data_IF_881070515375
#
_entry.id   IF_881070515375
#
_cell.length_a   1.000
_cell.length_b   1.000
_cell.length_c   1.000
_cell.angle_alpha   90.00
_cell.angle_beta   90.00
_cell.angle_gamma   90.00
#
_symmetry.space_group_name_H-M   'P 1'
#
loop_
_entity.id
_entity.type
_entity.pdbx_description
1 polymer ?
#
# COMPACT_ATOMS: atom_id res chain seq x y z
N UNK A 1 -7.18 51.92 -37.14
CA UNK A 1 -6.61 51.86 -35.81
C UNK A 1 -6.33 50.28 -35.14
N UNK A 2 -5.32 50.23 -35.32
CA UNK A 2 -4.77 48.54 -34.88
C UNK A 2 -4.89 48.30 -33.73
N UNK A 3 -5.83 47.90 -33.02
CA UNK A 3 -5.61 46.92 -32.04
C UNK A 3 -4.30 46.43 -31.63
N UNK A 4 -3.80 46.43 -30.77
CA UNK A 4 -1.60 45.51 -30.16
C UNK A 4 -2.99 44.97 -29.51
N UNK A 5 -3.17 43.35 -29.96
CA UNK A 5 -3.42 42.56 -29.15
C UNK A 5 -1.76 42.41 -28.24
N UNK A 6 -1.61 42.76 -26.71
CA UNK A 6 -0.91 42.49 -25.76
C UNK A 6 -1.26 40.79 -25.37
N UNK A 7 -0.33 39.85 -25.89
CA UNK A 7 -0.12 38.33 -25.58
C UNK A 7 0.38 38.22 -23.96
N UNK A 8 -0.86 38.55 -23.01
CA UNK A 8 0.24 38.44 -22.10
C UNK A 8 0.93 37.03 -21.61
N UNK A 9 1.99 37.41 -21.62
CA UNK A 9 3.19 35.90 -21.85
C UNK A 9 2.99 35.58 -20.04
N UNK A 10 1.98 34.40 -20.17
CA UNK A 10 1.99 33.73 -18.45
C UNK A 10 3.24 33.21 -18.54
N UNK A 11 3.69 33.67 -17.25
CA UNK A 11 5.26 33.26 -16.48
C UNK A 11 4.65 31.78 -16.54
N UNK A 12 5.99 30.81 -17.01
CA UNK A 12 5.63 29.53 -16.84
C UNK A 12 5.65 29.23 -15.33
N UNK A 13 4.76 27.95 -14.47
CA UNK A 13 4.68 27.74 -12.90
C UNK A 13 6.19 27.17 -12.93
N UNK A 14 6.87 27.30 -11.83
CA UNK A 14 7.91 26.76 -11.15
C UNK A 14 7.63 25.59 -10.44
N UNK A 15 7.96 24.71 -9.96
CA UNK A 15 8.11 23.43 -9.10
C UNK A 15 7.40 23.84 -7.62
N UNK A 16 8.14 24.64 -7.42
CA UNK A 16 7.73 25.46 -6.19
C UNK A 16 5.56 26.31 -6.03
N UNK A 17 6.22 26.69 -7.22
CA UNK A 17 4.37 26.90 -7.51
C UNK A 17 3.53 25.78 -7.41
N UNK A 18 3.85 24.91 -8.28
CA UNK A 18 3.03 23.79 -7.75
C UNK A 18 3.35 22.92 -6.40
N UNK A 19 4.06 23.11 -5.80
CA UNK A 19 4.10 22.40 -4.59
C UNK A 19 3.57 23.17 -3.24
N UNK A 20 3.48 24.87 -3.87
CA UNK A 20 2.35 25.73 -3.02
C UNK A 20 0.92 25.33 -3.25
N UNK A 21 0.20 25.32 -4.50
CA UNK A 21 -0.89 24.86 -4.62
C UNK A 21 -1.22 23.24 -4.46
N UNK A 22 -0.32 22.30 -4.19
CA UNK A 22 -0.35 20.94 -3.77
C UNK A 22 -1.13 20.82 -2.23
N UNK A 23 -0.93 21.99 -1.29
CA UNK A 23 -2.09 22.04 -0.46
C UNK A 23 -3.45 22.58 -0.43
N UNK A 24 -3.89 22.95 -1.17
CA UNK A 24 -5.33 23.02 -1.67
C UNK A 24 -6.21 22.20 -2.42
N UNK A 25 -4.67 21.60 -3.18
CA UNK A 25 -5.45 20.39 -4.29
C UNK A 25 -5.89 19.43 -2.97
N UNK A 26 -4.45 18.73 -2.03
CA UNK A 26 -4.99 18.04 -1.39
C UNK A 26 -6.16 18.08 0.18
N UNK A 27 -6.37 19.30 0.35
CA UNK A 27 -7.58 19.60 0.83
C UNK A 27 -8.62 19.67 0.79
N UNK A 28 -8.93 20.01 -0.79
CA UNK A 28 -9.77 19.77 -1.48
C UNK A 28 -10.08 18.57 -2.22
N UNK A 29 -9.38 17.71 -2.08
CA UNK A 29 -9.57 16.16 -2.68
C UNK A 29 -9.51 14.83 -1.35
N UNK A 30 -9.41 15.42 -0.17
CA UNK A 30 -9.82 14.59 1.09
C UNK A 30 -11.44 15.09 1.78
N UNK A 31 -11.92 16.49 1.28
CA UNK A 31 -13.19 16.32 1.67
C UNK A 31 -14.13 15.43 0.28
N UNK A 32 -13.78 14.83 -0.48
CA UNK A 32 -14.87 13.72 -1.47
C UNK A 32 -14.20 12.99 -0.58
N UNK A 33 -15.49 12.35 -0.31
CA UNK A 33 -16.10 10.68 0.26
C UNK A 33 -15.74 9.72 -1.08
N UNK A 34 -15.01 9.00 -0.34
CA UNK A 34 -14.74 7.55 -1.28
C UNK A 34 -14.07 6.59 -0.35
N UNK A 35 -14.75 6.73 1.08
CA UNK A 35 -14.84 5.75 2.08
C UNK A 35 -15.16 4.22 1.29
N UNK A 36 -14.71 3.48 1.38
CA UNK A 36 -14.78 2.44 1.55
C UNK A 36 -14.56 0.76 2.18
N UNK A 37 -15.70 0.41 2.49
CA UNK A 37 -17.33 0.32 1.47
C UNK A 37 -17.88 1.28 1.97
N UNK A 38 -19.08 1.74 0.67
CA UNK A 38 -19.17 1.23 -0.28
C UNK A 38 -18.19 1.38 -1.55
N UNK A 39 -17.14 2.31 -1.55
CA UNK A 39 -16.76 3.07 -2.49
C UNK A 39 -17.06 4.47 -2.83
N UNK A 40 -16.64 4.93 -4.21
CA UNK A 40 -17.23 6.43 -4.76
C UNK A 40 -16.24 6.80 -5.78
N UNK A 41 -15.28 6.24 -5.79
CA UNK A 41 -14.03 6.49 -6.43
C UNK A 41 -14.34 7.25 -7.52
N UNK A 42 -15.18 7.54 -8.79
CA UNK A 42 -15.85 7.83 -9.77
C UNK A 42 -16.07 9.82 -9.27
N UNK A 43 -16.15 10.00 -8.16
CA UNK A 43 -15.94 11.18 -7.19
C UNK A 43 -14.85 11.62 -7.42
N UNK A 44 -13.87 11.05 -6.70
CA UNK A 44 -12.29 11.33 -6.90
C UNK A 44 -11.42 11.37 -8.12
N UNK A 45 -11.85 10.75 -8.96
CA UNK A 45 -11.69 10.73 -10.77
C UNK A 45 -11.92 11.73 -11.34
N UNK A 46 -13.73 11.92 -10.98
CA UNK A 46 -14.42 13.60 -11.27
C UNK A 46 -13.36 14.82 -10.60
N UNK A 47 -13.06 15.07 -9.49
CA UNK A 47 -12.02 16.14 -8.94
C UNK A 47 -10.76 15.81 -9.99
N UNK A 48 -9.88 14.88 -9.59
CA UNK A 48 -8.96 14.68 -10.57
C UNK A 48 -8.75 14.76 -12.30
N UNK A 49 -9.79 14.89 -12.81
CA UNK A 49 -10.11 14.94 -14.51
C UNK A 49 -10.29 16.37 -14.30
N UNK A 50 -10.94 17.16 -13.48
CA UNK A 50 -10.57 18.46 -13.62
C UNK A 50 -9.35 19.17 -13.46
N UNK A 51 -8.42 18.93 -13.11
CA UNK A 51 -7.33 18.94 -13.09
C UNK A 51 -6.56 18.64 -14.14
N UNK A 52 -6.57 17.70 -14.40
CA UNK A 52 -5.76 17.51 -16.02
C UNK A 52 -6.17 18.23 -16.87
N UNK A 53 -7.63 18.66 -16.74
CA UNK A 53 -8.44 19.23 -17.84
C UNK A 53 -8.34 20.62 -18.15
N UNK A 54 -8.26 21.31 -16.37
CA UNK A 54 -7.61 22.76 -16.17
C UNK A 54 -6.14 23.14 -16.88
N UNK A 55 -5.33 22.06 -16.80
CA UNK A 55 -3.98 22.02 -17.63
C UNK A 55 -3.66 21.37 -18.87
N UNK A 56 -4.99 20.55 -19.92
CA UNK A 56 -4.86 20.54 -20.93
C UNK A 56 -4.08 19.40 -21.25
N UNK A 57 -4.03 18.83 -20.10
CA UNK A 57 -3.68 17.08 -20.15
C UNK A 57 -4.68 16.44 -20.72
N UNK A 58 -4.59 15.29 -21.34
CA UNK A 58 -5.04 13.94 -21.81
C UNK A 58 -5.28 12.84 -20.67
N UNK A 59 -6.23 12.74 -20.86
CA UNK A 59 -6.38 11.54 -19.45
C UNK A 59 -7.63 10.60 -20.41
N UNK A 60 -7.54 8.84 -19.77
CA UNK A 60 -8.81 8.32 -20.14
C UNK A 60 -9.30 7.96 -18.11
N UNK A 61 -10.70 7.23 -18.81
CA UNK A 61 -11.34 7.23 -17.31
C UNK A 61 -12.36 5.78 -17.86
N UNK A 62 -12.27 5.05 -16.83
CA UNK A 62 -13.71 3.71 -16.65
C UNK A 62 -14.07 3.65 -15.86
N UNK A 63 -15.66 3.04 -15.36
CA UNK A 63 -15.71 2.33 -14.21
C UNK A 63 -15.77 1.04 -14.52
N UNK A 64 -15.32 0.26 -13.38
CA UNK A 64 -15.14 -0.89 -13.49
C UNK A 64 -16.69 -1.51 -12.92
N UNK A 65 -17.00 -0.73 -12.43
CA UNK A 65 -18.49 -1.26 -11.55
C UNK A 65 -19.01 -0.06 -11.33
N UNK A 66 -20.44 0.11 -10.55
CA UNK A 66 -21.31 1.56 -10.20
C UNK A 66 -20.19 2.20 -9.84
N UNK A 67 -20.00 3.14 -9.91
CA UNK A 67 -19.22 4.46 -8.99
C UNK A 67 -17.54 3.76 -8.66
N UNK A 68 -17.11 2.87 -9.38
CA UNK A 68 -15.44 2.15 -9.04
C UNK A 68 -14.83 3.15 -10.16
N UNK A 69 -14.79 3.76 -10.21
CA UNK A 69 -14.05 5.28 -10.51
C UNK A 69 -12.49 4.46 -10.93
N UNK A 70 -11.71 4.59 -12.26
CA UNK A 70 -10.36 4.42 -12.00
C UNK A 70 -9.82 5.37 -13.43
N UNK A 71 -8.93 6.33 -12.91
CA UNK A 71 -8.52 7.37 -14.05
C UNK A 71 -6.85 7.03 -14.72
N UNK A 72 -6.26 7.47 -15.52
CA UNK A 72 -4.99 7.27 -16.05
C UNK A 72 -4.84 8.55 -17.09
N UNK A 73 -3.26 9.34 -16.94
CA UNK A 73 -3.14 10.06 -18.20
C UNK A 73 -1.44 9.55 -18.70
N UNK A 74 -1.55 9.73 -19.40
CA UNK A 74 0.18 9.44 -20.38
C UNK A 74 0.71 10.14 -20.85
N UNK A 75 2.22 10.70 -20.49
CA UNK A 75 2.80 11.81 -21.21
C UNK A 75 3.49 10.78 -21.91
N UNK A 76 3.83 11.58 -23.20
CA UNK A 76 4.79 10.25 -24.46
C UNK A 76 6.22 10.59 -24.56
N UNK A 77 6.66 9.89 -24.91
CA UNK A 77 8.20 9.92 -24.74
C UNK A 77 8.26 10.10 -26.35
N UNK A 78 9.20 11.19 -26.41
CA UNK A 78 10.03 11.69 -28.15
C UNK A 78 10.49 10.59 -28.73
N UNK A 79 10.78 9.53 -28.52
CA UNK A 79 11.25 7.68 -28.62
C UNK A 79 10.78 7.28 -28.10
N UNK A 80 9.57 6.47 -28.72
CA UNK A 80 9.22 4.87 -28.36
C UNK A 80 10.50 4.67 -28.10
N UNK A 81 10.67 3.79 -26.96
CA UNK A 81 12.07 3.00 -26.71
C UNK A 81 11.97 1.70 -27.36
N UNK A 82 10.89 0.75 -27.78
CA UNK A 82 10.91 -0.24 -28.19
C UNK A 82 10.91 -1.25 -26.83
N UNK A 83 11.59 -0.79 -25.74
CA UNK A 83 11.44 -1.97 -23.99
C UNK A 83 10.36 -1.37 -23.42
N UNK A 84 10.30 -2.16 -22.47
CA UNK A 84 9.39 -2.21 -21.57
C UNK A 84 10.30 -1.13 -20.08
N UNK A 85 9.95 0.11 -20.51
CA UNK A 85 10.25 0.91 -19.42
C UNK A 85 9.86 2.19 -19.22
N UNK A 86 8.38 2.06 -19.46
CA UNK A 86 7.38 3.20 -19.21
C UNK A 86 7.29 3.04 -17.69
N UNK A 87 7.53 3.93 -16.70
CA UNK A 87 7.27 4.47 -15.63
C UNK A 87 5.52 4.39 -15.05
N UNK A 88 4.54 3.94 -14.28
CA UNK A 88 3.20 4.41 -13.93
C UNK A 88 3.97 4.78 -12.32
N UNK A 89 2.96 6.08 -12.16
CA UNK A 89 2.82 6.44 -10.59
C UNK A 89 1.34 6.22 -10.27
N UNK A 90 1.07 5.93 -9.04
CA UNK A 90 -0.18 4.85 -8.91
C UNK A 90 -0.20 5.31 -7.32
N UNK A 91 -1.39 5.98 -7.14
CA UNK A 91 -2.21 5.96 -6.11
C UNK A 91 -3.73 5.52 -5.88
N UNK A 92 -3.84 5.18 -5.16
CA UNK A 92 -5.46 4.66 -4.60
C UNK A 92 -6.41 5.49 -4.28
N UNK A 93 -7.49 6.04 -4.93
CA UNK A 93 -8.58 6.97 -4.35
C UNK A 93 -9.62 6.53 -3.33
N UNK A 94 -9.70 5.33 -3.25
CA UNK A 94 -10.50 4.59 -1.60
C UNK A 94 -9.88 5.22 -0.05
N UNK A 95 -10.61 5.12 0.36
CA UNK A 95 -10.16 5.18 1.75
C UNK A 95 -11.25 4.28 2.50
N UNK A 96 -10.58 3.42 3.86
CA UNK A 96 -11.01 3.32 5.33
C UNK A 96 -11.63 3.78 6.08
N UNK A 97 -13.48 3.22 6.51
CA UNK A 97 -14.13 3.98 7.16
C UNK A 97 -13.58 4.61 8.48
N UNK A 98 -13.78 6.03 9.01
CA UNK A 98 -13.34 6.31 9.78
C UNK A 98 -14.81 6.86 11.12
N UNK A 99 -14.62 6.65 12.24
CA UNK A 99 -15.56 7.05 13.23
C UNK A 99 -15.31 7.76 13.62
N UNK A 100 -16.25 8.73 13.39
CA UNK A 100 -16.03 10.48 13.50
C UNK A 100 -16.15 10.69 14.77
N UNK A 101 -16.65 9.80 15.75
CA UNK A 101 -16.79 10.29 17.36
C UNK A 101 -15.14 10.30 18.14
N UNK A 102 -14.27 9.51 17.72
CA UNK A 102 -13.18 9.63 17.83
C UNK A 102 -11.60 10.52 17.05
N UNK A 103 -12.92 11.32 16.24
CA UNK A 103 -11.86 12.20 16.07
C UNK A 103 -12.06 13.58 16.15
N UNK A 104 -10.88 14.27 16.11
CA UNK A 104 -10.67 15.96 16.86
C UNK A 104 -11.76 16.58 15.94
N UNK A 105 -11.21 16.19 14.62
CA UNK A 105 -11.81 17.01 13.41
C UNK A 105 -12.74 16.12 12.15
N UNK A 106 -13.48 16.49 11.64
CA UNK A 106 -14.03 15.91 10.71
C UNK A 106 -13.11 15.33 9.96
N UNK A 107 -13.04 14.01 9.45
CA UNK A 107 -12.33 12.90 8.55
C UNK A 107 -12.12 13.11 6.96
N UNK A 108 -13.47 13.90 7.12
CA UNK A 108 -13.83 14.73 5.46
C UNK A 108 -13.54 16.43 5.45
N UNK A 109 -13.17 16.91 6.59
CA UNK A 109 -12.99 18.45 6.59
C UNK A 109 -11.64 18.90 5.04
N UNK A 110 -10.78 18.06 5.20
CA UNK A 110 -9.65 18.60 4.31
C UNK A 110 -8.90 19.69 5.30
N UNK A 111 -9.06 20.63 7.03
CA UNK A 111 -8.79 20.90 7.49
C UNK A 111 -7.11 21.58 7.57
N UNK A 112 -6.57 22.71 7.19
CA UNK A 112 -4.98 23.01 7.04
C UNK A 112 -4.88 23.93 8.79
N UNK A 113 -4.41 23.48 9.60
CA UNK A 113 -4.57 23.44 10.73
C UNK A 113 -2.41 23.69 11.35
N UNK A 114 -2.29 24.64 11.93
CA UNK A 114 -1.25 24.20 12.84
C UNK A 114 0.09 23.27 12.10
N UNK A 115 0.02 23.70 10.38
CA UNK A 115 1.21 23.15 9.45
C UNK A 115 0.74 22.09 9.55
N UNK A 116 -0.24 20.93 9.35
CA UNK A 116 -0.97 20.32 8.95
C UNK A 116 -2.05 19.99 8.41
N UNK A 117 -2.20 19.20 7.55
CA UNK A 117 -3.65 19.27 6.37
C UNK A 117 -4.27 17.29 7.54
N UNK A 118 -5.09 17.83 7.75
CA UNK A 118 -6.15 16.60 8.38
C UNK A 118 -7.24 16.21 7.61
N UNK A 119 -7.12 15.37 7.33
CA UNK A 119 -8.96 14.15 6.94
C UNK A 119 -7.99 12.69 6.92
N UNK A 120 -8.83 11.64 6.34
CA UNK A 120 -8.83 10.31 6.15
C UNK A 120 -8.39 10.20 4.45
N UNK A 121 -7.21 9.21 4.58
CA UNK A 121 -6.44 9.65 3.05
C UNK A 121 -5.28 10.91 3.12
N UNK A 122 -5.25 11.47 4.14
CA UNK A 122 -4.36 12.64 4.26
C UNK A 122 -2.77 11.65 3.69
N UNK A 123 -2.73 10.27 4.19
CA UNK A 123 -1.05 9.95 4.42
C UNK A 123 -1.58 8.40 3.17
N UNK A 124 -2.80 8.20 3.27
CA UNK A 124 -3.00 6.96 2.67
C UNK A 124 -4.04 7.02 2.00
N UNK A 125 -4.21 7.37 0.69
CA UNK A 125 -2.73 7.88 -0.17
C UNK A 125 -2.86 9.25 -1.12
N UNK A 126 -4.36 9.96 -0.62
CA UNK A 126 -4.40 11.27 -1.44
C UNK A 126 -3.47 12.00 -1.26
N UNK A 127 -2.70 11.98 -0.15
CA UNK A 127 -1.16 12.67 -0.17
C UNK A 127 -0.08 12.49 -1.37
N UNK A 128 0.05 11.09 -1.00
CA UNK A 128 1.21 11.05 -2.36
C UNK A 128 0.02 10.93 -3.85
N UNK A 129 -0.98 10.83 -4.25
CA UNK A 129 -1.84 10.92 -5.52
C UNK A 129 -1.39 12.75 -5.76
N UNK A 130 -1.66 13.63 -4.80
CA UNK A 130 -1.59 14.79 -5.04
C UNK A 130 0.31 15.14 -5.37
N UNK A 131 0.97 14.68 -4.77
CA UNK A 131 2.38 14.72 -4.84
C UNK A 131 2.78 14.05 -6.43
N UNK A 132 2.64 13.34 -6.36
CA UNK A 132 3.01 12.14 -7.97
C UNK A 132 2.38 13.05 -8.86
N UNK A 133 1.12 13.52 -8.89
CA UNK A 133 0.22 14.92 -9.72
C UNK A 133 1.05 15.60 -10.17
N UNK A 134 1.13 16.66 -9.17
CA UNK A 134 1.49 17.59 -9.11
C UNK A 134 3.00 18.12 -9.95
N UNK A 135 3.94 16.88 -9.50
CA UNK A 135 5.22 16.01 -10.02
C UNK A 135 5.07 15.96 -11.97
N UNK A 136 4.28 14.96 -12.00
CA UNK A 136 3.81 14.86 -13.25
C UNK A 136 3.30 16.47 -14.20
N UNK A 137 2.16 16.91 -13.73
CA UNK A 137 2.04 18.52 -14.26
C UNK A 137 2.87 19.42 -14.31
N UNK A 138 4.03 19.48 -13.38
CA UNK A 138 5.11 20.19 -13.99
C UNK A 138 5.93 19.89 -14.70
N UNK A 139 6.40 18.44 -14.78
CA UNK A 139 7.20 18.15 -15.74
C UNK A 139 6.69 18.17 -16.98
N UNK A 140 4.89 17.79 -17.03
CA UNK A 140 4.45 18.18 -18.35
C UNK A 140 4.82 19.65 -19.23
N UNK A 141 4.57 20.59 -18.14
CA UNK A 141 4.60 21.88 -18.57
C UNK A 141 5.88 22.39 -18.53
N UNK A 142 6.75 21.68 -18.54
CA UNK A 142 8.88 22.44 -18.61
C UNK A 142 8.94 21.80 -19.86
N UNK A 143 8.66 21.39 -20.83
CA UNK A 143 8.59 20.72 -22.16
C UNK A 143 9.96 20.19 -22.40
N UNK A 144 10.64 19.78 -21.11
CA UNK A 144 11.76 18.94 -21.51
C UNK A 144 11.31 17.38 -22.15
N UNK A 145 12.12 16.91 -23.14
CA UNK A 145 11.81 15.75 -23.92
C UNK A 145 12.36 14.73 -22.75
N UNK A 146 11.12 13.49 -22.87
CA UNK A 146 11.13 12.30 -21.78
C UNK A 146 11.35 11.58 -22.84
N UNK A 147 12.81 10.48 -22.13
CA UNK A 147 12.88 8.97 -23.34
C UNK A 147 12.40 8.15 -22.39
N UNK A 148 11.59 8.08 -21.47
CA UNK A 148 10.36 7.15 -21.66
C UNK A 148 8.67 7.53 -21.12
N UNK A 149 7.95 6.88 -21.10
CA UNK A 149 6.72 7.02 -21.33
C UNK A 149 6.43 7.37 -19.48
N UNK A 150 5.55 8.53 -19.20
CA UNK A 150 5.16 8.30 -17.64
C UNK A 150 3.51 8.06 -17.67
N UNK A 151 3.33 7.19 -17.21
CA UNK A 151 1.84 7.19 -16.78
C UNK A 151 1.65 8.24 -15.17
N UNK A 152 0.56 8.49 -14.87
CA UNK A 152 -0.21 8.56 -13.92
C UNK A 152 -1.33 8.33 -13.58
N UNK A 153 -1.79 7.52 -12.55
CA UNK A 153 -2.98 6.12 -12.53
C UNK A 153 -3.38 6.83 -10.91
N UNK A 154 -4.45 6.49 -10.95
CA UNK A 154 -5.22 6.57 -9.83
C UNK A 154 -6.56 5.63 -9.49
N UNK A 155 -6.21 4.45 -9.01
CA UNK A 155 -7.51 3.60 -8.52
C UNK A 155 -8.38 3.00 -7.80
N UNK A 156 -9.24 2.62 -8.04
CA UNK A 156 -10.64 2.08 -7.06
C UNK A 156 -9.81 1.07 -6.27
N UNK A 157 -10.55 0.58 -4.96
CA UNK A 157 -10.91 -0.60 -4.33
C UNK A 157 -9.55 -0.87 -3.56
N UNK A 158 -8.41 -0.52 -3.25
CA UNK A 158 -7.73 -0.96 -2.85
C UNK A 158 -7.42 -1.39 -1.33
N UNK A 159 -8.07 -0.93 -0.16
CA UNK A 159 -8.52 -1.06 0.29
C UNK A 159 -9.06 -2.25 1.17
N UNK A 160 -9.78 -3.00 -0.13
CA UNK A 160 -10.91 -3.97 -0.36
C UNK A 160 -9.96 -5.12 -1.39
N UNK A 161 -8.90 -5.20 -1.36
CA UNK A 161 -7.95 -5.64 -2.26
C UNK A 161 -8.06 -5.53 -3.71
N UNK A 162 -8.29 -4.27 -4.65
CA UNK A 162 -7.78 -3.61 -5.54
C UNK A 162 -8.35 -4.49 -6.93
N UNK A 163 -9.44 -5.84 -6.58
CA UNK A 163 -10.41 -6.03 -7.35
C UNK A 163 -10.83 -5.09 -8.70
N UNK A 164 -11.33 -4.02 -8.20
CA UNK A 164 -12.29 -3.36 -9.17
C UNK A 164 -11.32 -1.92 -9.23
N UNK A 165 -10.01 -2.15 -9.20
CA UNK A 165 -8.50 -1.49 -9.74
C UNK A 165 -7.89 -2.34 -10.18
N UNK A 166 -6.97 -1.59 -9.81
CA UNK A 166 -5.60 -2.10 -9.97
C UNK A 166 -6.05 -3.66 -11.04
N UNK A 167 -6.81 -4.31 -9.82
CA UNK A 167 -6.87 -5.83 -10.85
C UNK A 167 -7.77 -5.86 -11.71
N UNK A 168 -8.68 -5.09 -11.66
CA UNK A 168 -9.61 -4.67 -13.21
C UNK A 168 -8.91 -4.23 -14.07
N UNK A 169 -7.90 -3.24 -14.07
CA UNK A 169 -6.69 -2.97 -14.80
C UNK A 169 -6.29 -3.78 -15.56
N UNK A 170 -5.54 -4.66 -14.95
CA UNK A 170 -4.79 -5.41 -15.00
C UNK A 170 -5.47 -6.87 -16.45
N UNK A 171 -7.07 -6.84 -15.81
CA UNK A 171 -7.64 -8.15 -16.32
C UNK A 171 -8.19 -7.62 -17.85
N UNK A 172 -8.73 -6.39 -17.69
CA UNK A 172 -9.69 -5.91 -18.97
C UNK A 172 -9.03 -4.78 -19.90
N UNK A 173 -7.68 -4.16 -19.04
CA UNK A 173 -7.41 -2.76 -19.85
C UNK A 173 -5.98 -3.32 -19.76
N UNK A 174 -5.05 -4.59 -20.26
CA UNK A 174 -3.63 -5.06 -20.51
C UNK A 174 -3.03 -4.18 -21.71
N UNK A 175 -3.40 -3.67 -22.04
CA UNK A 175 -3.11 -2.85 -23.23
C UNK A 175 -2.43 -1.35 -22.78
N UNK A 176 -2.69 -0.64 -21.53
CA UNK A 176 -1.86 0.38 -20.47
C UNK A 176 -0.87 -0.14 -20.24
N UNK A 177 -0.42 -1.52 -20.05
CA UNK A 177 0.78 -2.22 -19.19
C UNK A 177 1.81 -2.88 -19.93
N UNK A 178 1.37 -2.78 -21.75
CA UNK A 178 2.19 -2.92 -22.47
C UNK A 178 4.08 -3.18 -22.43
N UNK A 179 3.94 -1.93 -22.13
CA UNK A 179 5.33 -1.33 -22.58
C UNK A 179 6.15 -0.76 -20.83
N UNK A 180 5.28 -0.62 -19.94
CA UNK A 180 5.39 -0.30 -18.44
C UNK A 180 6.79 -1.37 -17.99
N UNK A 181 7.65 -0.76 -18.10
CA UNK A 181 8.63 -1.91 -16.82
C UNK A 181 8.61 -1.12 -15.63
N UNK A 182 8.12 -0.38 -14.61
CA UNK A 182 8.38 0.43 -13.36
C UNK A 182 7.36 0.36 -12.94
N UNK A 183 7.10 0.52 -11.72
CA UNK A 183 5.74 1.41 -10.95
C UNK A 183 6.31 1.95 -9.60
N UNK A 184 5.79 3.41 -9.06
CA UNK A 184 5.67 3.85 -8.43
C UNK A 184 4.54 3.84 -7.34
N UNK A 185 4.10 3.26 -6.28
CA UNK A 185 3.17 3.14 -5.69
C UNK A 185 3.48 3.51 -4.41
N UNK A 186 2.60 3.37 -3.14
CA UNK A 186 2.40 3.12 -1.95
C UNK A 186 3.27 2.05 -1.06
N UNK A 187 3.51 2.20 0.22
CA UNK A 187 4.17 0.95 1.07
C UNK A 187 5.64 1.13 1.87
N UNK A 188 6.53 2.20 1.27
CA UNK A 188 7.49 2.92 1.98
C UNK A 188 7.61 4.14 1.83
N UNK A 189 8.50 4.93 2.89
CA UNK A 189 8.33 5.98 3.47
C UNK A 189 9.67 6.51 4.06
N UNK A 190 9.71 7.90 4.55
CA UNK A 190 10.64 7.79 5.59
C UNK A 190 10.25 7.65 6.71
N UNK A 191 11.53 7.40 7.52
CA UNK A 191 11.16 7.16 8.94
C UNK A 191 12.32 7.98 10.13
N UNK A 192 11.75 8.62 10.90
CA UNK A 192 12.18 9.73 11.44
C UNK A 192 12.96 8.35 12.83
N UNK A 193 14.46 8.74 12.86
CA UNK A 193 14.93 8.52 14.47
C UNK A 193 15.74 9.67 14.69
N UNK A 194 15.31 9.96 15.91
CA UNK A 194 15.80 11.47 16.43
C UNK A 194 15.87 12.58 15.12
N UNK A 195 16.83 12.75 14.75
CA UNK A 195 16.86 13.93 13.92
C UNK A 195 17.75 13.29 12.85
N UNK A 196 17.91 12.07 12.64
CA UNK A 196 18.07 11.06 11.11
C UNK A 196 16.81 10.64 10.62
N UNK A 197 16.70 10.33 9.42
CA UNK A 197 16.07 10.12 8.06
C UNK A 197 16.39 8.64 7.83
N UNK A 198 15.77 7.37 7.46
CA UNK A 198 16.04 6.13 6.99
C UNK A 198 14.57 6.23 6.19
N UNK A 199 14.97 6.18 4.87
CA UNK A 199 13.84 6.15 3.72
C UNK A 199 13.75 4.73 3.19
N UNK A 200 12.64 3.99 3.72
CA UNK A 200 12.45 2.98 3.45
C UNK A 200 11.80 3.05 2.24
N UNK A 201 11.94 1.75 1.44
CA UNK A 201 11.56 1.35 0.09
C UNK A 201 11.02 0.16 0.21
N UNK A 202 9.52 0.16 0.17
CA UNK A 202 8.94 -1.38 0.18
C UNK A 202 9.52 -2.09 -1.59
N UNK A 203 10.16 -3.10 -1.54
CA UNK A 203 10.36 -3.90 -3.02
C UNK A 203 9.61 -5.23 -2.77
N UNK A 204 8.86 -5.62 -1.68
CA UNK A 204 7.98 -6.69 -1.46
C UNK A 204 6.94 -6.77 -0.56
N UNK A 205 5.98 -7.42 -0.13
CA UNK A 205 5.07 -7.39 1.04
C UNK A 205 5.05 -9.09 1.56
N UNK A 206 4.46 -8.78 2.45
CA UNK A 206 4.07 -10.28 3.14
C UNK A 206 2.30 -10.69 2.26
N UNK A 207 2.01 -12.42 2.21
CA UNK A 207 1.51 -12.32 0.97
C UNK A 207 -0.07 -12.47 1.66
N UNK A 208 -1.09 -11.68 1.34
CA UNK A 208 -2.59 -12.11 2.28
C UNK A 208 -2.56 -13.56 1.52
N UNK A 209 -3.50 -14.36 2.75
CA UNK A 209 -4.61 -15.78 2.31
C UNK A 209 -5.82 -15.43 3.11
N UNK A 210 -6.56 -15.12 2.66
CA UNK A 210 -7.98 -14.82 3.43
C UNK A 210 -8.25 -16.19 3.01
N UNK A 211 -8.81 -16.42 3.88
CA UNK A 211 -9.01 -18.00 4.44
C UNK A 211 -10.69 -18.15 4.95
N UNK A 212 -11.80 -19.03 4.58
CA UNK A 212 -12.80 -19.18 5.46
C UNK A 212 -12.98 -20.93 5.82
N UNK A 213 -13.09 -21.27 6.98
CA UNK A 213 -13.21 -22.46 7.03
C UNK A 213 -14.43 -22.33 7.69
N UNK A 214 -15.29 -23.81 7.36
CA UNK A 214 -16.75 -23.98 7.20
C UNK A 214 -16.66 -25.71 7.70
N UNK A 215 -17.07 -25.57 9.27
CA UNK A 215 -17.79 -26.74 9.87
C UNK A 215 -18.96 -27.32 9.73
N UNK A 216 -18.89 -28.67 9.31
CA UNK A 216 -20.26 -28.85 9.18
C UNK A 216 -20.98 -30.24 10.00
N UNK A 217 -21.99 -30.27 10.42
CA UNK A 217 -22.79 -31.16 12.10
C UNK A 217 -23.82 -31.13 11.93
N UNK A 218 -24.38 -32.34 12.38
CA UNK A 218 -25.87 -32.83 12.57
C UNK A 218 -26.55 -31.44 13.89
N UNK A 219 -27.55 -30.77 13.26
CA UNK A 219 -28.13 -29.80 14.00
C UNK A 219 -29.11 -30.44 14.90
N UNK A 220 -29.57 -29.54 16.37
CA UNK A 220 -30.24 -30.31 17.44
C UNK A 220 -30.65 -29.47 18.19
N UNK A 221 -31.19 -29.18 19.14
CA UNK A 221 -31.55 -29.05 20.15
C UNK A 221 -30.58 -28.64 21.84
N UNK A 222 -30.32 -27.44 22.11
CA UNK A 222 -28.98 -27.03 22.85
C UNK A 222 -29.06 -28.27 24.16
N UNK A 223 -30.28 -28.38 24.76
CA UNK A 223 -30.78 -29.26 25.63
C UNK A 223 -30.42 -30.46 25.72
N UNK A 224 -30.06 -30.70 24.41
CA UNK A 224 -29.66 -32.68 24.12
C UNK A 224 -27.71 -32.70 23.53
N UNK A 225 -27.22 -32.10 24.53
CA UNK A 225 -25.65 -32.10 23.73
C UNK A 225 -25.49 -33.44 23.25
N UNK A 226 -24.51 -33.34 22.11
CA UNK A 226 -24.22 -34.03 21.30
C UNK A 226 -22.34 -34.51 21.53
N UNK A 227 -21.95 -35.39 20.96
CA UNK A 227 -20.44 -35.60 21.41
C UNK A 227 -19.91 -34.68 20.84
N UNK A 228 -20.28 -34.29 19.82
CA UNK A 228 -19.77 -33.51 18.56
C UNK A 228 -20.21 -32.57 17.47
N UNK A 229 -20.80 -31.53 17.45
CA UNK A 229 -21.30 -30.04 16.72
C UNK A 229 -20.15 -29.56 15.96
N UNK A 230 -20.62 -28.98 14.55
CA UNK A 230 -20.35 -28.13 13.86
C UNK A 230 -19.11 -27.02 14.38
N UNK A 231 -19.69 -26.31 15.91
CA UNK A 231 -19.01 -25.52 16.48
C UNK A 231 -17.68 -26.26 17.54
N UNK A 232 -18.20 -27.42 17.77
CA UNK A 232 -17.30 -28.25 18.97
C UNK A 232 -16.14 -28.57 17.93
N UNK A 233 -16.10 -28.43 16.82
CA UNK A 233 -15.06 -29.35 15.48
C UNK A 233 -14.46 -27.95 15.44
N UNK A 234 -14.90 -27.05 14.36
CA UNK A 234 -14.60 -25.32 14.72
C UNK A 234 -13.62 -24.87 15.34
N UNK A 235 -14.32 -25.41 17.04
CA UNK A 235 -13.02 -24.35 18.17
C UNK A 235 -12.37 -25.52 17.71
N UNK A 236 -11.91 -26.80 17.91
CA UNK A 236 -10.95 -27.73 18.15
C UNK A 236 -9.55 -27.47 16.75
N UNK A 237 -10.15 -27.01 15.64
CA UNK A 237 -9.51 -26.90 14.40
C UNK A 237 -8.55 -25.03 14.77
N UNK A 238 -9.63 -24.69 15.06
CA UNK A 238 -9.06 -23.38 15.41
C UNK A 238 -8.13 -22.98 16.64
N UNK A 239 -8.47 -23.61 17.58
CA UNK A 239 -7.21 -24.22 19.00
C UNK A 239 -5.95 -24.41 18.20
N UNK A 240 -5.94 -25.40 17.39
CA UNK A 240 -5.10 -25.73 16.90
C UNK A 240 -3.95 -25.01 16.15
N UNK A 241 -4.83 -23.79 15.40
CA UNK A 241 -4.05 -22.86 14.69
C UNK A 241 -3.28 -21.80 15.46
N UNK A 242 -4.39 -22.04 16.71
CA UNK A 242 -4.06 -20.63 17.20
C UNK A 242 -3.11 -21.13 18.39
N UNK A 243 -2.84 -22.28 18.25
CA UNK A 243 -1.15 -22.88 19.24
C UNK A 243 -0.03 -23.04 18.11
N UNK A 244 -0.27 -22.90 17.07
CA UNK A 244 0.92 -23.20 16.10
C UNK A 244 1.51 -21.88 16.34
N UNK A 245 3.10 -22.57 16.16
CA UNK A 245 3.71 -21.22 16.31
C UNK A 245 4.41 -21.79 14.77
N UNK A 246 4.00 -21.15 13.68
CA UNK A 246 4.74 -21.50 12.39
C UNK A 246 6.41 -21.07 12.69
N UNK A 247 7.12 -21.78 11.60
CA UNK A 247 8.53 -22.07 11.70
C UNK A 247 9.32 -20.75 11.24
N UNK A 248 10.29 -19.80 12.07
CA UNK A 248 11.19 -18.69 11.51
C UNK A 248 12.16 -18.85 10.20
N UNK A 249 11.54 -17.95 9.93
CA UNK A 249 12.47 -17.90 8.39
C UNK A 249 12.60 -16.49 7.46
N UNK A 250 14.10 -16.41 7.79
CA UNK A 250 14.35 -14.83 7.37
C UNK A 250 14.87 -14.49 5.99
N UNK A 251 13.69 -14.14 5.30
CA UNK A 251 14.41 -14.11 3.81
C UNK A 251 15.12 -13.18 3.69
N UNK A 252 15.54 -13.14 2.41
CA UNK A 252 16.95 -11.99 2.31
C UNK A 252 16.08 -10.73 2.07
N UNK A 253 15.31 -10.32 1.28
CA UNK A 253 14.45 -9.23 1.65
C UNK A 253 14.41 -8.24 3.50
N UNK A 254 14.41 -9.33 4.01
CA UNK A 254 13.92 -9.02 5.92
C UNK A 254 15.05 -8.79 6.03
N UNK A 255 16.26 -9.71 5.58
CA UNK A 255 17.73 -9.58 5.79
C UNK A 255 18.45 -8.45 5.54
N UNK A 256 17.99 -7.83 4.62
CA UNK A 256 18.43 -6.57 4.16
C UNK A 256 17.86 -5.46 4.84
N UNK A 257 16.71 -5.56 5.15
CA UNK A 257 15.81 -4.62 5.87
C UNK A 257 16.49 -4.23 7.13
N UNK A 258 16.38 -5.35 7.94
CA UNK A 258 16.75 -5.19 9.43
C UNK A 258 18.50 -4.36 9.35
N UNK A 259 19.45 -5.11 8.30
CA UNK A 259 20.75 -5.04 8.32
C UNK A 259 20.61 -3.39 8.30
N UNK A 260 20.00 -2.98 7.47
CA UNK A 260 19.73 -1.46 7.09
C UNK A 260 19.23 -0.42 8.02
N UNK A 261 18.42 -1.15 8.66
CA UNK A 261 18.25 -0.44 10.00
C UNK A 261 18.70 -0.45 11.32
N UNK A 262 19.79 -1.18 11.47
CA UNK A 262 20.49 -1.48 12.51
C UNK A 262 21.84 0.07 12.52
N UNK A 263 22.04 0.70 11.50
CA UNK A 263 22.74 2.03 11.64
C UNK A 263 21.60 3.40 13.00
N UNK A 264 20.55 3.20 12.71
CA UNK A 264 19.37 3.84 13.44
C UNK A 264 19.47 3.29 15.01
N UNK A 265 19.80 2.09 15.45
CA UNK A 265 19.55 1.68 16.27
C UNK A 265 20.63 1.19 17.31
N UNK A 266 20.85 1.43 18.55
CA UNK A 266 21.54 0.88 19.49
C UNK A 266 21.62 -0.19 20.06
N UNK A 267 23.34 -0.55 20.91
CA UNK A 267 23.10 -1.90 21.92
C UNK A 267 22.70 -3.15 21.26
N UNK A 268 21.80 -3.89 21.94
CA UNK A 268 21.87 -5.02 21.68
C UNK A 268 20.68 -5.07 20.91
N UNK A 269 20.21 -4.12 20.58
CA UNK A 269 18.85 -4.16 19.10
C UNK A 269 19.73 -3.59 17.60
N UNK A 270 20.69 -3.07 17.93
CA UNK A 270 21.63 -2.77 16.89
C UNK A 270 22.13 -4.16 16.21
N UNK A 271 22.76 -4.69 17.68
CA UNK A 271 23.58 -5.84 17.13
C UNK A 271 23.00 -7.10 16.60
N UNK A 272 21.46 -7.04 17.16
CA UNK A 272 20.95 -8.43 16.25
C UNK A 272 20.55 -7.97 15.10
N UNK A 273 20.01 -6.57 14.60
CA UNK A 273 19.60 -6.32 13.39
C UNK A 273 20.58 -6.48 12.40
N UNK A 274 21.61 -6.44 12.62
CA UNK A 274 23.32 -5.83 11.74
C UNK A 274 23.03 -7.63 11.61
N UNK A 275 22.65 -8.35 12.46
CA UNK A 275 23.05 -10.07 12.04
C UNK A 275 21.56 -10.88 12.72
N UNK A 276 20.26 -10.73 11.92
CA UNK A 276 19.19 -10.89 12.08
C UNK A 276 19.21 -12.66 12.10
N UNK A 277 20.00 -13.10 11.15
CA UNK A 277 19.58 -14.37 11.14
C UNK A 277 20.79 -15.65 12.25
N UNK A 278 21.75 -15.01 12.67
CA UNK A 278 21.76 -15.35 14.08
C UNK A 278 21.46 -14.95 15.22
N UNK A 279 20.58 -14.09 15.28
CA UNK A 279 19.93 -12.98 16.08
C UNK A 279 18.50 -13.96 16.25
N UNK A 280 17.95 -14.95 15.62
CA UNK A 280 16.49 -15.27 15.22
C UNK A 280 16.90 -17.03 15.75
N UNK A 281 18.05 -17.40 16.41
CA UNK A 281 18.51 -18.54 16.82
C UNK A 281 18.57 -18.37 18.55
N UNK A 282 18.29 -17.11 18.79
CA UNK A 282 18.19 -17.02 20.35
C UNK A 282 16.68 -16.56 20.99
N UNK A 283 15.92 -18.03 21.87
CA UNK A 283 14.32 -17.74 22.01
C UNK A 283 14.06 -16.77 22.22
N UNK A 284 15.58 -16.00 23.80
CA UNK A 284 14.86 -15.01 24.20
C UNK A 284 14.84 -14.08 23.27
N UNK A 285 15.30 -13.40 22.09
CA UNK A 285 15.46 -12.43 21.27
C UNK A 285 14.03 -12.60 20.75
N UNK A 286 13.66 -13.72 20.05
CA UNK A 286 12.13 -14.01 19.23
C UNK A 286 11.19 -13.69 20.30
N UNK A 287 11.09 -14.07 21.44
CA UNK A 287 10.31 -13.62 22.82
C UNK A 287 10.08 -12.20 22.72
N UNK A 288 11.46 -11.71 22.99
CA UNK A 288 10.94 -10.02 23.15
C UNK A 288 10.61 -9.15 22.20
N UNK A 289 10.95 -9.39 20.81
CA UNK A 289 10.74 -9.16 19.57
C UNK A 289 8.95 -9.24 19.05
N UNK A 290 8.42 -10.74 19.61
CA UNK A 290 7.05 -10.78 19.90
C UNK A 290 6.60 -9.72 21.16
N UNK A 291 6.74 -9.54 21.90
CA UNK A 291 6.18 -8.73 22.60
C UNK A 291 6.21 -7.24 22.44
N UNK A 292 7.64 -6.50 22.37
CA UNK A 292 8.24 -4.94 22.13
C UNK A 292 7.81 -4.81 20.63
N UNK A 293 7.65 -5.56 19.77
CA UNK A 293 8.11 -5.31 18.14
C UNK A 293 7.34 -6.48 17.34
N UNK A 294 5.36 -6.52 17.37
CA UNK A 294 5.10 -7.39 16.93
C UNK A 294 4.92 -7.42 15.24
N UNK A 295 5.22 -6.23 14.66
CA UNK A 295 4.79 -6.06 13.17
C UNK A 295 6.83 -6.60 13.26
N UNK A 296 7.88 -6.58 13.42
CA UNK A 296 8.82 -7.12 13.04
C UNK A 296 8.75 -8.62 13.31
N UNK A 297 8.49 -9.12 14.58
CA UNK A 297 8.25 -10.48 14.09
C UNK A 297 7.54 -10.84 13.42
N UNK A 298 6.48 -10.55 13.14
CA UNK A 298 5.84 -11.26 11.69
C UNK A 298 6.29 -10.98 10.52
N UNK A 299 7.20 -10.80 10.32
CA UNK A 299 8.04 -10.53 9.00
C UNK A 299 8.72 -12.20 9.20
N UNK A 300 8.99 -12.46 9.88
CA UNK A 300 9.92 -13.44 10.56
C UNK A 300 9.32 -15.13 10.47
N UNK A 301 8.40 -14.75 9.69
CA UNK A 301 7.25 -16.57 10.23
C UNK A 301 5.79 -15.84 8.73
N UNK A 302 5.57 -17.05 8.90
CA UNK A 302 3.92 -16.93 8.34
C UNK A 302 3.18 -16.64 9.83
N UNK A 303 2.07 -15.72 9.63
CA UNK A 303 0.82 -15.49 10.62
C UNK A 303 -0.32 -16.09 10.03
N UNK A 304 -1.43 -16.42 10.89
CA UNK A 304 -3.02 -16.60 10.63
C UNK A 304 -3.46 -15.77 12.12
N UNK A 305 -4.58 -15.06 11.90
CA UNK A 305 -5.46 -14.29 12.54
C UNK A 305 -6.50 -15.09 12.29
N UNK A 306 -7.13 -15.33 13.50
CA UNK A 306 -8.74 -15.34 13.61
C UNK A 306 -9.56 -13.94 13.86
N UNK A 307 -10.26 -13.77 12.51
CA UNK A 307 -10.71 -12.46 13.02
C UNK A 307 -12.41 -12.51 12.90
N UNK A 308 -12.68 -13.52 12.04
CA UNK A 308 -13.93 -13.68 12.50
C UNK A 308 -14.43 -15.24 13.17
N UNK A 309 -15.57 -15.07 13.85
CA UNK A 309 -15.97 -16.91 13.94
C UNK A 309 -17.49 -16.64 14.35
N UNK A 310 -18.41 -17.71 13.56
CA UNK A 310 -20.05 -17.50 13.41
C UNK A 310 -20.10 -19.08 13.71
N UNK A 311 -21.56 -19.14 14.40
CA UNK A 311 -22.43 -20.24 14.86
C UNK A 311 -23.90 -19.78 14.65
N UNK A 312 -24.71 -20.79 15.73
CA UNK A 312 -25.72 -20.18 15.70
C UNK A 312 -26.40 -18.68 16.18
N UNK A 313 -27.42 -18.38 15.68
CA UNK A 313 -28.28 -17.32 15.85
C UNK A 313 -28.79 -17.47 17.12
N UNK A 314 -28.78 -18.57 17.62
CA UNK A 314 -30.08 -18.64 18.88
C UNK A 314 -29.56 -19.65 19.91
N UNK A 315 -29.32 -19.47 21.16
CA UNK A 315 -28.87 -19.97 22.23
C UNK A 315 -28.84 -21.73 22.65
N UNK A 316 -30.01 -21.94 22.09
CA UNK A 316 -30.79 -22.97 22.25
C UNK A 316 -30.87 -24.09 20.98
N UNK A 317 -29.94 -23.43 19.63
CA UNK A 317 -30.28 -24.71 18.42
C UNK A 317 -28.63 -24.80 18.64
N UNK A 318 -28.08 -26.32 18.43
CA UNK A 318 -27.10 -26.64 17.70
C UNK A 318 -27.12 -26.33 15.92
N UNK A 319 -26.31 -25.26 15.04
CA UNK A 319 -26.11 -25.33 13.88
C UNK A 319 -25.71 -26.48 12.98
N UNK A 320 -26.11 -26.21 12.21
CA UNK A 320 -25.82 -27.75 11.11
C UNK A 320 -24.11 -26.69 10.53
N UNK A 321 -24.04 -25.72 10.69
CA UNK A 321 -22.78 -25.09 9.79
C UNK A 321 -22.04 -24.30 11.21
N UNK A 322 -20.71 -24.19 11.23
CA UNK A 322 -20.04 -23.37 11.59
C UNK A 322 -19.23 -22.39 10.70
N UNK A 323 -18.53 -21.26 10.99
CA UNK A 323 -17.79 -20.69 9.88
C UNK A 323 -16.65 -19.72 10.92
N UNK A 324 -15.48 -19.62 9.79
CA UNK A 324 -14.40 -18.43 10.64
C UNK A 324 -13.79 -18.23 9.54
N UNK A 325 -13.01 -16.82 9.57
CA UNK A 325 -12.50 -16.63 8.72
C UNK A 325 -10.86 -15.88 9.42
N UNK A 326 -9.40 -16.48 8.47
CA UNK A 326 -8.45 -16.31 9.17
C UNK A 326 -7.73 -15.23 8.01
N UNK A 327 -7.01 -14.11 8.92
CA UNK A 327 -6.23 -13.44 7.44
C UNK A 327 -4.75 -13.95 8.22
N UNK A 328 -4.51 -15.38 6.78
CA UNK A 328 -3.22 -15.36 7.14
C UNK A 328 -2.09 -14.56 6.21
N UNK A 329 -0.78 -14.07 6.52
CA UNK A 329 0.20 -13.60 5.82
C UNK A 329 1.50 -14.03 5.64
N UNK A 330 1.77 -14.99 4.41
CA UNK A 330 2.71 -15.60 4.20
C UNK A 330 4.07 -14.70 3.75
N UNK A 331 4.89 -15.41 4.10
CA UNK A 331 6.48 -14.42 3.57
C UNK A 331 6.58 -14.86 2.43
N UNK A 332 7.12 -13.59 1.62
CA UNK A 332 6.94 -13.31 0.17
C UNK A 332 7.98 -14.52 -1.00
N UNK A 333 8.26 -15.32 -0.24
CA UNK A 333 9.12 -16.93 -1.08
C UNK A 333 8.56 -18.04 -0.79
N UNK A 334 6.77 -17.52 0.23
CA UNK A 334 6.15 -19.02 0.22
C UNK A 334 5.24 -19.16 -0.74
N UNK A 335 4.90 -20.22 -1.12
CA UNK A 335 3.96 -21.05 -1.98
C UNK A 335 2.65 -21.51 -1.27
N UNK A 336 1.45 -20.55 -1.98
CA UNK A 336 -0.05 -20.20 -1.22
C UNK A 336 -0.47 -21.88 -1.16
N UNK A 337 -0.55 -22.92 -2.40
CA UNK A 337 -1.58 -23.96 -2.10
C UNK A 337 -0.54 -24.77 -1.13
N UNK A 338 1.21 -24.78 -1.17
CA UNK A 338 1.61 -25.62 0.21
C UNK A 338 1.72 -25.04 1.13
N UNK A 339 0.42 -23.77 1.22
CA UNK A 339 0.72 -23.97 2.90
C UNK A 339 -0.85 -23.94 2.95
N UNK A 340 -1.76 -23.99 1.99
CA UNK A 340 -2.72 -24.84 2.33
C UNK A 340 -3.21 -25.80 2.60
N UNK A 341 -2.25 -27.02 2.37
CA UNK A 341 -2.25 -27.69 2.89
C UNK A 341 -1.08 -28.32 4.10
N UNK A 342 -0.67 -27.47 4.57
CA UNK A 342 0.42 -27.50 5.91
C UNK A 342 -1.01 -27.29 6.99
N UNK A 343 -1.46 -25.89 6.60
CA UNK A 343 -2.64 -25.83 7.37
C UNK A 343 -3.72 -26.53 7.51
N UNK A 344 -4.39 -27.29 6.30
CA UNK A 344 -5.48 -28.70 6.62
C UNK A 344 -4.68 -29.61 7.59
N UNK A 345 -3.36 -30.06 7.59
CA UNK A 345 -2.74 -30.96 8.53
C UNK A 345 -2.76 -30.64 9.95
N UNK A 346 -2.44 -28.99 10.19
CA UNK A 346 -2.71 -28.63 11.46
C UNK A 346 -3.94 -28.91 12.22
N UNK A 347 -5.12 -28.67 11.06
CA UNK A 347 -6.83 -28.34 11.34
C UNK A 347 -7.27 -29.93 11.92
N UNK A 348 -6.85 -30.88 11.19
CA UNK A 348 -6.14 -32.07 11.22
C UNK A 348 -8.13 -32.83 11.35
N UNK A 349 -9.33 -32.31 11.00
CA UNK A 349 -9.95 -32.85 11.32
C UNK A 349 -11.37 -32.63 9.55
N UNK A 350 -11.40 -33.67 8.79
CA UNK A 350 -12.08 -33.84 7.84
C UNK A 350 -13.17 -33.48 7.78
N UNK A 351 -14.61 -32.90 8.53
CA UNK A 351 -15.25 -32.26 8.56
C UNK A 351 -15.23 -30.59 8.21
N UNK A 352 -13.88 -30.32 8.41
CA UNK A 352 -13.67 -28.60 8.30
C UNK A 352 -13.63 -28.77 6.68
N UNK A 353 -14.01 -27.73 5.83
CA UNK A 353 -13.33 -27.16 4.24
C UNK A 353 -12.77 -26.05 4.30
N UNK A 354 -11.84 -26.01 3.93
CA UNK A 354 -11.46 -24.44 3.53
C UNK A 354 -11.52 -24.09 2.56
N UNK A 355 -11.69 -22.66 2.28
CA UNK A 355 -11.77 -22.09 0.74
C UNK A 355 -11.42 -20.73 1.50
N UNK A 356 -10.65 -20.78 0.13
CA UNK A 356 -9.66 -19.22 -0.44
C UNK A 356 -11.03 -17.91 -1.03
N UNK A 357 -10.63 -17.19 0.58
CA UNK A 357 -11.35 -16.21 -0.01
C UNK A 357 -10.65 -14.57 -0.71
N UNK A 358 -9.15 -14.63 -0.37
CA UNK A 358 -8.36 -14.07 -1.38
C UNK A 358 -6.99 -14.52 -1.55
N UNK A 359 -5.90 -14.85 -2.28
CA UNK A 359 -4.64 -15.07 -2.34
C UNK A 359 -3.74 -14.26 -3.67
N UNK A 360 -2.47 -13.78 -2.88
CA UNK A 360 -1.66 -13.13 -3.98
C UNK A 360 -0.35 -13.89 -4.20
N UNK A 361 0.53 -13.73 -5.24
CA UNK A 361 1.53 -14.45 -5.86
C UNK A 361 2.53 -13.71 -5.09
N UNK A 362 3.53 -14.58 -4.38
CA UNK A 362 4.76 -13.85 -3.77
C UNK A 362 5.63 -13.52 -4.89
N UNK A 363 5.99 -12.23 -5.17
CA UNK A 363 6.80 -11.43 -5.45
C UNK A 363 7.92 -10.32 -5.27
N UNK A 364 8.86 -10.65 -5.49
CA UNK A 364 9.95 -9.51 -5.07
C UNK A 364 10.55 -8.98 -5.80
N UNK A 365 10.80 -7.07 -6.23
CA UNK A 365 11.22 -6.43 -6.96
C UNK A 365 12.75 -6.42 -6.99
N UNK A 366 13.54 -6.35 -7.81
CA UNK A 366 15.04 -6.54 -7.60
C UNK A 366 15.68 -4.73 -7.16
N UNK A 367 16.64 -4.30 -6.70
CA UNK A 367 16.96 -3.43 -6.12
C UNK A 367 18.20 -3.00 -7.35
N UNK A 368 18.97 -3.55 -7.97
CA UNK A 368 19.89 -3.15 -8.86
C UNK A 368 19.31 -2.31 -10.43
N UNK A 369 18.04 -1.80 -9.93
CA UNK A 369 17.79 -1.12 -11.60
C UNK A 369 18.13 0.32 -11.13
N UNK A 370 17.67 0.98 -12.30
CA UNK A 370 17.71 2.47 -12.84
C UNK A 370 16.99 3.31 -11.26
N UNK A 371 15.79 2.88 -11.82
CA UNK A 371 14.41 3.66 -11.31
C UNK A 371 15.28 4.03 -9.34
N UNK A 372 15.60 2.33 -9.00
CA UNK A 372 16.17 2.15 -7.65
C UNK A 372 17.00 2.86 -7.32
N UNK A 373 18.15 3.42 -8.29
CA UNK A 373 19.37 4.03 -8.03
C UNK A 373 18.82 5.79 -7.89
N UNK A 374 18.02 5.86 -8.87
CA UNK A 374 17.23 7.10 -8.63
C UNK A 374 16.73 7.69 -7.50
N UNK A 375 15.95 6.60 -7.39
CA UNK A 375 15.36 6.86 -5.53
C UNK A 375 16.37 7.13 -4.50
N UNK A 376 17.54 6.48 -4.68
CA UNK A 376 18.28 6.24 -3.60
C UNK A 376 19.36 7.92 -4.16
N UNK A 377 19.39 8.69 -5.23
CA UNK A 377 20.31 9.69 -5.18
C UNK A 377 19.03 10.97 -4.68
N UNK A 378 17.61 11.14 -5.04
CA UNK A 378 16.98 11.92 -4.50
C UNK A 378 17.11 11.80 -3.08
N UNK A 379 17.10 10.85 -2.42
CA UNK A 379 16.58 10.64 -0.90
C UNK A 379 18.13 11.09 -0.32
N UNK A 380 19.15 10.57 -0.72
CA UNK A 380 20.72 11.43 -0.28
C UNK A 380 20.19 12.92 -0.19
N UNK A 381 19.76 13.34 -1.88
CA UNK A 381 19.58 14.81 -1.64
C UNK A 381 18.58 15.74 -0.77
N UNK A 382 17.78 15.21 -0.43
CA UNK A 382 16.44 15.86 -0.02
C UNK A 382 16.31 15.22 1.67
N UNK A 383 17.01 14.07 2.10
CA UNK A 383 16.86 13.41 3.31
C UNK A 383 18.51 13.77 3.91
N UNK A 384 19.46 13.52 2.98
CA UNK A 384 20.88 13.01 3.75
C UNK A 384 20.70 11.54 4.08
N UNK A 385 19.88 10.73 3.41
CA UNK A 385 19.62 8.96 4.00
C UNK A 385 19.56 8.39 3.20
N UNK A 386 20.35 7.38 3.53
CA UNK A 386 20.25 5.54 2.60
C UNK A 386 18.56 5.32 2.61
N UNK A 387 18.94 4.60 1.04
CA UNK A 387 17.81 3.68 0.84
C UNK A 387 17.66 2.27 1.52
N UNK A 388 16.89 1.81 2.16
CA UNK A 388 16.42 0.50 2.88
C UNK A 388 15.62 -0.25 2.39
N UNK A 389 16.10 -1.30 1.60
CA UNK A 389 14.37 -2.11 0.85
C UNK A 389 14.02 -2.72 1.94
N UNK A 390 12.68 -2.44 1.62
CA UNK A 390 11.59 -3.31 2.85
C UNK A 390 10.33 -4.09 2.18
N UNK A 391 10.23 -4.76 3.69
CA UNK A 391 9.08 -5.66 3.63
C UNK A 391 7.94 -5.49 4.30
N UNK A 392 6.85 -4.84 3.36
CA UNK A 392 5.46 -4.41 3.75
C UNK A 392 4.46 -5.56 4.37
N UNK A 393 4.24 -5.20 5.55
CA UNK A 393 3.22 -6.41 6.44
C UNK A 393 2.42 -6.78 6.09
N UNK A 394 1.24 -5.47 5.31
CA UNK A 394 0.25 -5.57 4.87
C UNK A 394 0.42 -6.00 3.53
N UNK A 395 -0.44 -5.67 2.54
CA UNK A 395 -0.23 -5.43 0.95
C UNK A 395 -0.78 -4.34 0.12
N UNK A 396 -0.59 -4.49 -0.79
CA UNK A 396 -0.47 -3.03 -1.84
C UNK A 396 -0.94 -3.21 -3.63
N UNK A 397 -1.57 -2.25 -4.15
CA UNK A 397 -1.79 -2.73 -5.14
C UNK A 397 -0.53 -3.42 -6.31
N UNK A 398 0.27 -2.49 -5.61
CA UNK A 398 2.17 -3.44 -6.14
C UNK A 398 2.39 -4.93 -6.81
N UNK A 399 1.27 -5.87 -5.84
CA UNK A 399 1.44 -6.88 -6.21
C UNK A 399 0.99 -7.63 -7.68
N UNK A 400 -0.29 -6.77 -8.03
CA UNK A 400 -0.97 -7.19 -9.45
C UNK A 400 0.37 -6.57 -10.62
N UNK A 401 0.97 -5.61 -10.57
CA UNK A 401 2.29 -5.15 -10.99
C UNK A 401 2.88 -5.84 -11.08
N UNK A 402 3.49 -6.86 -10.25
CA UNK A 402 4.72 -7.28 -9.88
C UNK A 402 4.66 -8.96 -10.62
N UNK A 403 2.94 -9.29 -10.28
CA UNK A 403 2.49 -10.55 -11.37
C UNK A 403 2.95 -10.68 -12.56
N UNK A 404 2.82 -8.81 -13.22
CA UNK A 404 3.17 -9.07 -14.92
C UNK A 404 4.52 -8.72 -15.22
N UNK A 405 4.86 -8.73 -14.00
CA UNK A 405 6.72 -8.77 -14.25
C UNK A 405 7.48 -7.19 -14.19
N UNK A 406 6.26 -6.54 -13.93
CA UNK A 406 6.76 -4.98 -13.63
C UNK A 406 7.53 -4.75 -11.90
N UNK A 407 8.72 -4.30 -12.18
CA UNK A 407 9.48 -3.87 -11.42
C UNK A 407 8.96 -2.59 -10.33
N UNK A 408 7.74 -3.01 -9.56
CA UNK A 408 7.31 -2.40 -8.43
C UNK A 408 8.24 -1.92 -7.35
N UNK A 409 8.03 -0.71 -6.81
CA UNK A 409 8.53 -0.21 -5.31
C UNK A 409 7.34 0.77 -4.81
N UNK A 410 7.22 0.30 -3.74
CA UNK A 410 6.12 1.48 -2.62
C UNK A 410 7.41 2.54 -2.07
N UNK A 411 7.56 3.76 -2.48
CA UNK A 411 7.79 5.12 -2.34
C UNK A 411 6.80 6.43 -1.90
N UNK A 412 6.75 6.43 -0.83
CA UNK A 412 6.39 7.95 -0.43
C UNK A 412 7.07 8.93 -0.50
N UNK A 413 7.51 10.01 -0.64
CA UNK A 413 8.77 10.81 -0.68
C UNK A 413 8.24 11.80 0.80
N UNK A 414 7.85 11.58 1.86
CA UNK A 414 7.38 11.66 3.27
C UNK A 414 7.91 11.32 4.47
N UNK A 415 8.28 11.83 5.39
CA UNK A 415 9.50 11.57 6.40
C UNK A 415 8.28 11.66 7.55
N UNK A 416 7.73 10.90 8.24
CA UNK A 416 6.87 10.87 9.39
C UNK A 416 8.07 10.12 10.76
N UNK A 417 7.37 10.70 12.06
CA UNK A 417 7.81 10.27 12.91
C UNK A 417 6.57 9.26 13.07
N UNK A 418 6.90 8.65 14.67
CA UNK A 418 5.93 7.74 15.38
C UNK A 418 4.46 8.02 15.24
N UNK A 419 4.01 9.67 15.33
CA UNK A 419 2.77 10.24 15.92
C UNK A 419 2.07 10.44 14.16
N UNK A 420 3.01 10.52 13.80
CA UNK A 420 2.35 10.29 12.50
C UNK A 420 1.77 9.42 11.53
N UNK A 421 2.48 8.64 11.65
CA UNK A 421 2.45 7.29 10.97
C UNK A 421 1.55 6.44 11.49
N UNK A 422 0.90 6.66 12.84
CA UNK A 422 -0.29 5.90 14.08
C UNK A 422 -1.40 6.46 13.31
N UNK A 423 -1.61 7.91 12.29
CA UNK A 423 -2.95 8.08 11.66
C UNK A 423 -3.32 7.04 10.48
N UNK A 424 -2.31 6.48 10.05
CA UNK A 424 -2.92 5.59 9.18
C UNK A 424 -3.75 4.64 9.53
N UNK A 425 -5.48 4.40 9.42
CA UNK A 425 -5.93 3.24 9.59
C UNK A 425 -6.51 4.07 10.98
N UNK A 426 -5.44 5.07 11.81
CA UNK A 426 -5.76 5.20 12.90
C UNK A 426 -7.01 7.30 12.65
N UNK A 427 -6.89 7.38 13.99
CA UNK A 427 -7.62 8.70 14.12
C UNK A 427 -6.83 9.76 14.07
N UNK A 428 -7.48 11.00 13.49
CA UNK A 428 -6.67 12.06 13.11
C UNK A 428 -5.12 11.87 12.91
N UNK A 429 -5.59 11.10 11.44
CA UNK A 429 -4.56 11.26 10.26
C UNK A 429 -4.57 12.74 9.42
N UNK A 430 -2.88 12.70 9.53
CA UNK A 430 -2.98 14.41 8.97
C UNK A 430 -1.21 14.06 7.77
N UNK A 431 -1.01 14.83 7.10
CA UNK A 431 0.11 15.54 6.39
C UNK A 431 0.68 16.35 6.88
N UNK A 432 1.62 17.00 6.78
CA UNK A 432 2.01 17.78 7.18
C UNK A 432 2.67 18.85 5.78
N UNK A 433 1.89 20.03 5.74
CA UNK A 433 2.22 20.65 4.59
C UNK A 433 3.41 20.82 4.18
N UNK A 434 4.68 20.98 4.84
CA UNK A 434 6.03 21.24 4.83
C UNK A 434 6.78 19.93 3.81
N UNK A 435 5.98 18.54 4.72
CA UNK A 435 6.35 17.33 3.84
C UNK A 435 5.97 16.80 2.72
N UNK A 436 4.43 17.54 2.51
CA UNK A 436 3.43 17.30 0.99
C UNK A 436 4.40 18.21 -0.26
N UNK A 437 4.63 19.24 0.31
CA UNK A 437 5.91 20.47 -0.42
C UNK A 437 7.08 20.00 -1.14
N UNK A 438 7.67 19.25 -0.35
CA UNK A 438 8.72 18.81 -0.30
C UNK A 438 8.49 17.18 -1.14
N UNK A 439 7.60 16.70 -1.16
CA UNK A 439 7.45 15.15 -1.86
C UNK A 439 6.89 15.95 -2.95
N UNK A 440 6.56 16.79 -3.32
CA UNK A 440 6.37 17.48 -4.84
C UNK A 440 7.81 17.59 -5.48
N UNK A 441 8.49 18.33 -4.76
CA UNK A 441 10.21 18.37 -5.31
C UNK A 441 10.49 17.49 -5.42
N UNK A 442 11.00 15.99 -4.65
CA UNK A 442 11.21 14.78 -4.60
C UNK A 442 10.50 14.12 -5.36
N UNK A 443 9.31 13.92 -5.92
CA UNK A 443 8.77 13.54 -6.79
C UNK A 443 9.37 13.96 -8.42
N UNK A 444 9.40 15.18 -8.38
CA UNK A 444 9.44 16.06 -9.35
C UNK A 444 11.49 15.84 -10.19
N UNK A 445 12.10 15.97 -9.14
CA UNK A 445 13.35 15.91 -9.16
C UNK A 445 13.95 14.13 -9.21
N UNK A 446 13.23 13.57 -9.13
CA UNK A 446 13.01 11.68 -9.25
C UNK A 446 12.49 11.48 -10.71
N UNK A 447 10.98 12.00 -11.25
CA UNK A 447 10.79 12.44 -12.53
C UNK A 447 11.96 12.95 -13.60
N UNK A 448 12.84 13.77 -13.30
CA UNK A 448 13.63 14.58 -13.78
C UNK A 448 15.16 13.09 -14.32
N UNK A 449 15.51 12.42 -13.13
CA UNK A 449 16.44 11.71 -12.73
C UNK A 449 15.91 10.95 -14.06
N UNK A 450 15.02 10.14 -13.44
CA UNK A 450 14.58 8.60 -14.23
C UNK A 450 14.30 8.89 -15.81
N UNK A 451 13.17 9.75 -16.02
CA UNK A 451 12.55 9.98 -17.27
C UNK A 451 12.34 11.21 -18.09
N UNK A 452 13.57 11.72 -18.04
CA UNK A 452 13.65 12.69 -19.24
C UNK A 452 15.11 12.34 -19.72
N UNK A 453 15.35 12.78 -21.14
CA UNK A 453 16.45 13.26 -21.76
C UNK A 453 17.64 13.83 -21.25
N UNK A 454 18.80 13.25 -21.47
CA UNK A 454 20.22 14.17 -21.04
C UNK A 454 20.25 14.96 -21.56
#
# INVERSE_FOLDING_TARGET
>A
MFAFMVASATVAKSIDDYAEESVSRLSAYLKIDTINPPGNESRGVGYLSKILESEGIAYEVVESAPNRGNLWSRLRSAKPSGSRDALVLLHHIDVVPANRSYWSFDPLSGDVKDGFIYGRGAIDTKGLGIAQMQAFLALARSGEPLKRDLILMATADEEAGGFYGAGWLKDNRPEIFEDVGYLLNEGGSGRLFGSEVAVMVEVTQKVPMWLRLTSTGRPGHGSAPQTETSVTKLVRGLKRISETEFPVRVTDPVATMFEGLASYQKGAEQAASANIREAVKDTNFLLETKLKNPAGHALLRNTCSITTLEGSSKINVVPAEAHAELDCRLLPDQDPDRFLEELSLIINDPGISIRKIMSFTPAVSRTDTELFRAIQRVSEHFFAANVIPTVAGGFTDSHFFRDMGITSYGYSPFAFGPNEFRGVHGNDERLSVEQLKRGVRVYYDLLRDFAVAP
#
